data_IF_505388262834
#
_entry.id   IF_505388262834
#
_cell.length_a   1.000
_cell.length_b   1.000
_cell.length_c   1.000
_cell.angle_alpha   90.00
_cell.angle_beta   90.00
_cell.angle_gamma   90.00
#
_symmetry.space_group_name_H-M   'P 1'
#
loop_
_entity.id
_entity.type
_entity.pdbx_description
1 polymer ?
#
# COMPACT_ATOMS: atom_id res chain seq x y z
N UNK A 1 11.00 0.71 -70.40
CA UNK A 1 10.48 1.87 -69.07
C UNK A 1 9.98 1.17 -68.36
N UNK A 2 10.14 1.77 -66.82
CA UNK A 2 9.71 1.11 -65.89
C UNK A 2 9.90 -0.14 -64.68
N UNK A 3 11.02 -0.42 -64.31
CA UNK A 3 11.79 -0.89 -62.93
C UNK A 3 12.51 -0.04 -62.55
N UNK A 4 12.68 1.25 -62.21
CA UNK A 4 12.91 1.72 -60.60
C UNK A 4 12.07 2.71 -59.86
N UNK A 5 10.87 2.30 -59.86
CA UNK A 5 10.11 3.04 -58.88
C UNK A 5 10.26 1.91 -57.43
N UNK A 6 10.13 0.70 -57.69
CA UNK A 6 9.71 -0.39 -56.22
C UNK A 6 11.11 -0.20 -55.13
N UNK A 7 12.36 0.42 -55.93
CA UNK A 7 13.47 0.07 -54.74
C UNK A 7 13.57 1.29 -53.61
N UNK A 8 13.19 2.62 -53.76
CA UNK A 8 13.28 3.33 -53.04
C UNK A 8 12.61 3.52 -51.36
N UNK A 9 11.40 2.27 -51.57
CA UNK A 9 10.52 1.96 -50.60
C UNK A 9 11.43 1.26 -49.32
N UNK A 10 11.99 0.33 -50.13
CA UNK A 10 12.69 -0.69 -48.72
C UNK A 10 14.18 0.10 -48.60
N UNK A 11 14.37 0.98 -48.77
CA UNK A 11 16.02 1.86 -47.86
C UNK A 11 15.68 1.81 -46.76
N UNK A 12 15.95 0.59 -45.70
CA UNK A 12 15.43 0.77 -44.59
C UNK A 12 15.85 2.09 -43.77
N UNK A 13 14.73 2.80 -43.35
CA UNK A 13 15.32 4.27 -42.78
C UNK A 13 16.47 3.66 -41.52
N UNK A 14 17.54 4.21 -42.10
CA UNK A 14 18.85 3.81 -41.32
C UNK A 14 18.70 4.52 -39.85
N UNK A 15 18.28 4.17 -38.91
CA UNK A 15 17.78 4.32 -37.20
C UNK A 15 19.33 4.36 -36.69
N UNK A 16 19.98 5.13 -36.75
CA UNK A 16 21.77 5.39 -36.26
C UNK A 16 21.21 6.02 -34.96
N UNK A 17 20.22 6.45 -34.21
CA UNK A 17 19.79 6.75 -32.89
C UNK A 17 18.77 6.30 -32.28
N UNK A 18 18.72 5.06 -33.19
CA UNK A 18 17.78 4.24 -32.44
C UNK A 18 18.99 2.53 -31.89
N UNK A 19 19.67 2.46 -32.81
CA UNK A 19 21.21 1.67 -32.42
C UNK A 19 22.22 1.86 -31.79
N UNK A 20 21.67 3.30 -31.41
CA UNK A 20 22.63 4.11 -30.54
C UNK A 20 21.92 3.82 -28.77
N UNK A 21 21.17 3.89 -28.90
CA UNK A 21 20.10 3.80 -27.79
C UNK A 21 20.03 2.32 -27.39
N UNK A 22 19.95 1.41 -27.85
CA UNK A 22 19.98 -0.34 -28.02
C UNK A 22 21.58 -0.79 -27.78
N UNK A 23 22.36 0.04 -28.22
CA UNK A 23 24.11 -0.69 -28.35
C UNK A 23 24.36 -0.55 -26.97
N UNK A 24 23.53 1.33 -26.14
CA UNK A 24 24.09 1.59 -25.13
C UNK A 24 23.22 0.70 -23.78
N UNK A 25 22.23 0.81 -23.76
CA UNK A 25 21.26 -0.28 -23.32
C UNK A 25 21.79 -1.40 -23.02
N UNK A 26 22.07 -2.22 -24.64
CA UNK A 26 23.14 -3.89 -24.37
C UNK A 26 24.40 -3.62 -23.80
N UNK A 27 25.20 -2.58 -23.45
CA UNK A 27 26.49 -2.30 -23.00
C UNK A 27 26.70 -2.63 -21.68
N UNK A 28 25.71 -1.93 -21.19
CA UNK A 28 25.09 -1.75 -19.31
C UNK A 28 25.21 -3.53 -19.41
N UNK A 29 23.99 -4.11 -20.25
CA UNK A 29 24.18 -5.19 -20.14
C UNK A 29 24.50 -6.22 -20.20
N UNK A 30 25.81 -6.24 -21.03
CA UNK A 30 26.71 -6.80 -21.47
C UNK A 30 28.12 -6.66 -20.93
N UNK A 31 27.91 -6.39 -19.94
CA UNK A 31 29.14 -6.51 -18.84
C UNK A 31 29.44 -6.68 -17.11
N UNK A 32 28.88 -7.90 -17.67
CA UNK A 32 29.33 -8.91 -16.16
C UNK A 32 28.78 -10.22 -16.81
N UNK A 33 30.13 -10.86 -16.55
CA UNK A 33 30.13 -12.29 -16.42
C UNK A 33 29.64 -12.87 -14.93
N UNK A 34 28.33 -12.58 -14.63
CA UNK A 34 27.19 -12.88 -13.76
C UNK A 34 27.05 -14.06 -14.03
N UNK A 35 27.02 -15.20 -13.39
CA UNK A 35 26.63 -16.64 -12.92
C UNK A 35 25.22 -16.62 -13.02
N UNK A 36 24.65 -17.54 -13.84
CA UNK A 36 23.28 -17.58 -13.46
C UNK A 36 22.81 -18.40 -12.25
N UNK A 37 23.47 -18.79 -11.38
CA UNK A 37 22.88 -18.91 -10.06
C UNK A 37 22.99 -17.10 -9.51
N UNK A 38 23.99 -16.88 -9.65
CA UNK A 38 23.80 -15.45 -9.04
C UNK A 38 22.88 -14.27 -8.94
N UNK A 39 22.25 -14.32 -10.51
CA UNK A 39 20.76 -13.84 -11.10
C UNK A 39 19.99 -14.36 -10.55
N UNK A 40 19.70 -15.70 -10.55
CA UNK A 40 19.17 -16.20 -9.63
C UNK A 40 18.53 -15.90 -7.82
N UNK A 41 19.75 -15.64 -7.49
CA UNK A 41 20.12 -15.29 -5.95
C UNK A 41 19.73 -13.65 -5.83
N UNK A 42 19.66 -13.07 -7.42
CA UNK A 42 19.13 -11.33 -6.90
C UNK A 42 18.08 -11.52 -6.92
N UNK A 43 17.06 -12.47 -7.97
CA UNK A 43 15.89 -12.29 -7.93
C UNK A 43 15.16 -12.66 -6.89
N UNK A 44 15.36 -13.39 -6.36
CA UNK A 44 15.04 -14.33 -4.90
C UNK A 44 15.04 -13.00 -4.05
N UNK A 45 16.57 -12.52 -4.02
CA UNK A 45 16.38 -11.28 -2.93
C UNK A 45 15.07 -10.19 -2.68
N UNK A 46 15.00 -9.76 -4.46
CA UNK A 46 14.02 -8.72 -4.94
C UNK A 46 12.96 -9.15 -4.34
N UNK A 47 12.42 -10.07 -4.65
CA UNK A 47 10.89 -10.58 -4.06
C UNK A 47 10.99 -10.67 -2.05
N UNK A 48 11.82 -11.56 -1.62
CA UNK A 48 12.07 -11.05 -0.43
C UNK A 48 12.07 -9.66 -0.21
N UNK A 49 12.75 -8.54 -0.34
CA UNK A 49 12.82 -7.22 -0.32
C UNK A 49 11.19 -6.65 -0.29
N UNK A 50 10.35 -7.04 -1.42
CA UNK A 50 9.57 -6.30 -1.86
C UNK A 50 8.61 -6.97 -0.67
N UNK A 51 8.50 -8.41 -0.38
CA UNK A 51 7.40 -8.61 0.79
C UNK A 51 8.04 -8.67 2.10
N UNK A 52 9.16 -8.01 2.61
CA UNK A 52 9.79 -7.59 3.65
C UNK A 52 8.94 -6.08 4.10
N UNK A 53 9.15 -5.23 3.12
CA UNK A 53 8.07 -4.00 3.10
C UNK A 53 7.33 -4.32 3.58
N UNK A 54 6.54 -5.17 2.59
CA UNK A 54 4.51 -4.67 3.65
C UNK A 54 4.55 -5.27 4.68
N UNK A 55 5.45 -6.07 5.19
CA UNK A 55 4.97 -7.08 6.77
C UNK A 55 5.19 -5.34 7.69
N UNK A 56 6.56 -4.92 7.35
CA UNK A 56 6.90 -3.43 8.26
C UNK A 56 5.83 -2.36 8.05
N UNK A 57 5.30 -1.90 7.08
CA UNK A 57 4.80 -0.92 7.24
C UNK A 57 3.29 -1.04 7.90
N UNK A 58 2.79 -2.60 8.16
CA UNK A 58 1.66 -2.93 9.36
C UNK A 58 1.99 -2.88 10.34
N UNK A 59 3.51 -2.64 10.85
CA UNK A 59 3.71 -3.26 12.25
C UNK A 59 4.39 -1.62 12.79
N UNK A 60 4.16 -0.58 11.96
CA UNK A 60 4.47 0.72 12.39
C UNK A 60 3.40 1.47 12.82
N UNK A 61 2.67 0.97 13.56
CA UNK A 61 1.62 1.66 14.41
C UNK A 61 1.58 3.48 14.39
N UNK A 62 1.06 4.06 13.84
CA UNK A 62 1.28 5.42 13.72
C UNK A 62 0.41 5.97 15.84
N UNK A 63 1.07 6.74 16.31
CA UNK A 63 0.60 7.06 17.80
C UNK A 63 -0.51 8.24 17.31
N UNK A 64 -1.69 7.42 17.63
CA UNK A 64 -2.55 7.73 18.21
C UNK A 64 -3.84 7.23 17.69
N UNK A 65 -3.78 6.10 18.14
CA UNK A 65 -4.67 4.48 17.92
C UNK A 65 -5.81 4.41 16.95
N UNK A 66 -6.01 5.25 15.65
CA UNK A 66 -6.99 5.08 14.61
C UNK A 66 -6.46 4.81 13.36
N UNK A 67 -6.99 4.01 13.59
CA UNK A 67 -6.69 3.24 12.11
C UNK A 67 -7.69 3.48 11.04
N UNK A 68 -6.86 4.20 10.04
CA UNK A 68 -7.37 4.70 8.59
C UNK A 68 -9.02 3.82 8.52
N UNK A 69 -10.06 4.96 8.57
CA UNK A 69 -11.46 4.50 8.69
C UNK A 69 -12.05 4.73 9.72
N UNK A 70 -11.33 5.92 10.79
CA UNK A 70 -11.72 5.82 12.20
C UNK A 70 -12.05 4.57 12.97
N UNK A 71 -11.11 3.66 12.78
CA UNK A 71 -11.13 2.02 13.76
C UNK A 71 -9.84 1.92 14.97
N UNK A 72 -10.39 1.50 16.24
CA UNK A 72 -9.34 1.68 16.97
C UNK A 72 -9.18 0.45 17.31
N UNK A 73 -7.88 0.10 18.09
CA UNK A 73 -8.05 -1.14 18.74
C UNK A 73 -7.99 -1.07 20.25
N UNK A 74 -8.87 -1.51 20.85
CA UNK A 74 -9.10 -1.17 22.18
C UNK A 74 -8.02 -2.36 23.17
N UNK A 75 -7.18 -1.16 24.07
CA UNK A 75 -6.07 -1.00 25.01
C UNK A 75 -6.53 -1.84 26.36
N UNK A 76 -5.51 -2.22 27.04
CA UNK A 76 -6.13 -2.77 28.17
C UNK A 76 -6.36 -1.45 29.48
N UNK A 77 -7.65 -1.76 30.39
CA UNK A 77 -8.03 -0.44 31.14
C UNK A 77 -9.02 0.65 29.77
N UNK A 78 -9.36 0.09 28.66
CA UNK A 78 -10.04 0.79 28.02
C UNK A 78 -11.68 0.60 28.59
N UNK A 79 -12.23 1.52 28.10
CA UNK A 79 -14.09 1.01 28.49
C UNK A 79 -14.43 1.70 27.53
N UNK A 80 -15.41 1.04 26.93
CA UNK A 80 -16.43 1.64 26.14
C UNK A 80 -17.29 3.36 26.22
N UNK A 81 -17.03 4.10 27.57
CA UNK A 81 -17.29 5.08 28.23
C UNK A 81 -16.28 5.90 27.78
N UNK A 82 -14.71 5.28 28.40
CA UNK A 82 -13.23 6.59 28.03
C UNK A 82 -13.35 6.47 27.18
N UNK A 83 -13.40 5.55 25.75
CA UNK A 83 -13.44 5.86 24.62
C UNK A 83 -14.38 6.61 24.21
N UNK A 84 -15.57 6.50 24.10
CA UNK A 84 -17.00 7.65 24.05
C UNK A 84 -16.40 9.16 24.29
N UNK A 85 -15.97 8.91 25.39
CA UNK A 85 -15.75 10.27 25.93
C UNK A 85 -14.79 11.31 25.28
N UNK A 86 -13.57 10.54 24.83
CA UNK A 86 -12.21 10.97 23.97
C UNK A 86 -12.96 11.45 22.95
N UNK A 87 -13.64 10.84 22.31
CA UNK A 87 -13.89 10.59 20.72
C UNK A 87 -15.82 11.20 20.38
N UNK A 88 -16.06 11.45 21.19
CA UNK A 88 -17.50 12.06 21.03
C UNK A 88 -17.19 13.95 20.34
N UNK A 89 -18.29 14.59 19.55
CA UNK A 89 -18.75 15.62 19.37
C UNK A 89 -19.49 16.56 20.89
N UNK A 90 -18.38 17.71 20.72
CA UNK A 90 -19.09 18.36 22.24
C UNK A 90 -20.11 18.70 21.94
N UNK A 91 -21.19 18.62 21.43
CA UNK A 91 -22.90 18.86 21.45
C UNK A 91 -23.33 17.15 22.00
N UNK A 92 -22.56 16.34 21.72
CA UNK A 92 -23.56 15.30 21.67
C UNK A 92 -23.62 14.38 23.20
N UNK A 93 -24.34 13.92 24.13
CA UNK A 93 -23.98 13.12 24.97
C UNK A 93 -23.97 11.96 24.65
N UNK A 94 -22.83 11.31 25.81
CA UNK A 94 -21.66 9.99 25.52
C UNK A 94 -22.59 8.82 25.62
N UNK A 95 -23.78 9.15 26.70
CA UNK A 95 -24.62 7.78 25.83
C UNK A 95 -25.13 7.41 24.51
N UNK A 96 -25.37 8.32 23.84
CA UNK A 96 -25.87 8.42 22.07
C UNK A 96 -24.85 8.15 21.46
N UNK A 97 -23.21 8.65 21.95
CA UNK A 97 -22.19 8.25 21.15
C UNK A 97 -21.99 6.39 21.04
N UNK A 98 -22.34 5.91 22.83
CA UNK A 98 -21.93 4.61 22.97
C UNK A 98 -22.64 3.46 22.32
N UNK A 99 -24.12 4.27 22.24
CA UNK A 99 -25.53 3.40 21.41
C UNK A 99 -24.75 3.61 19.66
N UNK A 100 -24.64 4.48 19.51
CA UNK A 100 -23.71 4.69 17.96
C UNK A 100 -22.78 3.65 17.45
N UNK A 101 -21.30 3.72 18.56
CA UNK A 101 -20.73 2.74 18.29
C UNK A 101 -20.92 1.27 19.08
N UNK A 102 -21.97 0.62 19.39
CA UNK A 102 -22.73 -0.40 19.48
C UNK A 102 -23.53 -0.81 17.99
N UNK A 103 -24.00 -0.06 17.78
CA UNK A 103 -24.67 -0.09 16.68
C UNK A 103 -24.08 -0.28 15.13
N UNK A 104 -22.46 0.64 15.52
CA UNK A 104 -22.25 0.21 13.97
C UNK A 104 -21.24 -0.67 14.50
N UNK A 105 -20.84 -1.45 15.52
CA UNK A 105 -19.59 -2.59 15.75
C UNK A 105 -20.49 -3.78 15.56
N UNK A 106 -22.18 -3.65 15.62
CA UNK A 106 -22.98 -4.89 16.41
C UNK A 106 -22.82 -4.99 17.71
N UNK A 107 -22.26 -4.82 18.34
CA UNK A 107 -22.77 -5.04 19.70
C UNK A 107 -23.82 -5.40 20.45
N UNK A 108 -23.95 -6.54 21.31
CA UNK A 108 -25.16 -6.22 22.06
C UNK A 108 -24.74 -6.31 23.34
N UNK A 109 -24.06 -5.97 23.67
CA UNK A 109 -23.59 -5.26 25.35
C UNK A 109 -22.41 -4.21 25.06
N UNK A 110 -22.28 -3.77 26.46
CA UNK A 110 -21.24 -2.39 26.62
C UNK A 110 -19.79 -3.26 26.77
N UNK A 111 -20.15 -4.57 26.92
CA UNK A 111 -18.23 -5.30 27.35
C UNK A 111 -17.66 -5.45 25.77
N UNK A 112 -16.53 -4.91 26.00
CA UNK A 112 -15.29 -4.82 25.20
C UNK A 112 -14.32 -5.80 25.18
N UNK A 113 -13.36 -6.29 24.49
CA UNK A 113 -12.42 -6.83 24.48
C UNK A 113 -11.05 -6.49 24.54
N UNK A 114 -9.97 -6.55 24.99
CA UNK A 114 -8.90 -5.79 24.49
C UNK A 114 -8.12 -6.95 23.76
N UNK A 115 -7.66 -5.87 22.23
CA UNK A 115 -7.20 -6.22 21.33
C UNK A 115 -8.85 -6.14 19.98
N UNK A 116 -9.95 -6.22 20.52
CA UNK A 116 -10.90 -6.06 19.95
C UNK A 116 -10.96 -4.36 18.92
N UNK A 117 -11.19 -4.43 17.91
CA UNK A 117 -10.97 -3.70 16.49
C UNK A 117 -12.47 -2.93 16.57
N UNK A 118 -12.75 -1.66 16.84
CA UNK A 118 -13.80 -0.75 17.42
C UNK A 118 -13.83 0.02 15.89
N UNK A 119 -14.92 0.52 15.28
CA UNK A 119 -15.38 1.02 14.11
C UNK A 119 -16.06 2.42 14.93
N UNK A 120 -15.27 3.94 14.94
CA UNK A 120 -15.93 4.55 16.01
C UNK A 120 -16.45 5.50 14.86
N UNK A 121 -18.32 6.40 15.07
CA UNK A 121 -18.60 6.68 14.25
C UNK A 121 -18.29 8.15 14.06
N UNK A 122 -17.88 8.81 12.62
CA UNK A 122 -17.48 10.32 12.32
C UNK A 122 -18.56 11.02 12.20
N UNK A 123 -19.25 11.88 13.40
CA UNK A 123 -19.94 12.78 13.43
C UNK A 123 -19.29 14.38 12.65
N UNK A 124 -19.89 14.92 11.99
CA UNK A 124 -19.02 16.02 11.84
C UNK A 124 -19.77 17.41 12.64
N UNK A 125 -19.13 18.15 12.83
CA UNK A 125 -19.83 19.31 13.51
C UNK A 125 -20.67 20.65 12.81
#
# INVERSE_FOLDING_TARGET
MRYSTYQSIYEPVRSEVVETNIRNFKKVFAKGNVPTWVLKLIIVSLIILVGCSTVLTVFAGNEKDLLPGGKMAVSQGDTLWSISLDHKPETMDTRVYIEAIKKVNQLQSTSIQVGQVLILPQFTE
#
